data_IF_860927021225
#
_entry.id   IF_860927021225
#
_cell.length_a   1.000
_cell.length_b   1.000
_cell.length_c   1.000
_cell.angle_alpha   90.00
_cell.angle_beta   90.00
_cell.angle_gamma   90.00
#
_symmetry.space_group_name_H-M   'P 1'
#
loop_
_entity.id
_entity.type
_entity.pdbx_description
1 polymer ?
#
# COMPACT_ATOMS: atom_id res chain seq x y z
N UNK A 1 -4.99 -20.82 15.42
CA UNK A 1 -3.31 -21.35 15.40
C UNK A 1 -3.34 -22.07 13.82
N UNK A 2 -2.78 -21.75 12.63
CA UNK A 2 -2.73 -21.87 11.67
C UNK A 2 -1.62 -22.04 10.33
N UNK A 3 -0.54 -21.74 11.45
CA UNK A 3 0.94 -22.06 11.01
C UNK A 3 0.97 -23.49 10.58
N UNK A 4 2.48 -22.98 9.36
CA UNK A 4 2.96 -24.58 9.52
C UNK A 4 1.94 -25.55 8.66
N UNK A 5 1.25 -25.35 7.87
CA UNK A 5 0.33 -25.75 7.11
C UNK A 5 0.38 -25.40 5.67
N UNK A 6 -0.12 -25.92 4.58
CA UNK A 6 -0.21 -25.92 3.46
C UNK A 6 -1.33 -24.83 2.41
N UNK A 7 -1.34 -24.07 3.10
CA UNK A 7 -2.94 -22.87 3.22
C UNK A 7 -2.27 -22.00 1.90
N UNK A 8 -3.15 -21.89 0.59
CA UNK A 8 -2.35 -21.92 -0.59
C UNK A 8 -3.27 -20.41 -0.72
N UNK A 9 -4.60 -20.07 -0.17
CA UNK A 9 -5.68 -19.01 -0.40
C UNK A 9 -6.30 -19.10 0.65
N UNK A 10 -6.71 -17.79 1.47
CA UNK A 10 -7.61 -17.23 2.19
C UNK A 10 -8.67 -16.74 1.12
N UNK A 11 -9.76 -17.05 1.25
CA UNK A 11 -11.36 -17.13 0.79
C UNK A 11 -11.84 -15.89 1.18
N UNK A 12 -12.93 -15.01 0.85
CA UNK A 12 -13.37 -13.61 1.81
C UNK A 12 -14.64 -14.54 2.85
N UNK A 13 -14.53 -13.65 3.68
CA UNK A 13 -15.23 -14.20 4.77
C UNK A 13 -14.69 -15.54 6.07
N UNK A 14 -13.80 -15.91 5.10
CA UNK A 14 -13.31 -17.60 5.76
C UNK A 14 -13.15 -17.38 7.63
N UNK A 15 -12.90 -16.40 8.54
CA UNK A 15 -13.41 -16.14 9.61
C UNK A 15 -14.33 -15.10 10.56
N UNK A 16 -15.42 -14.98 9.12
CA UNK A 16 -16.60 -14.54 10.08
C UNK A 16 -17.16 -14.66 10.86
N UNK A 17 -18.07 -13.90 11.98
CA UNK A 17 -18.66 -14.57 13.09
C UNK A 17 -17.37 -14.70 14.07
N UNK A 18 -16.09 -14.65 13.87
CA UNK A 18 -14.42 -15.21 14.98
C UNK A 18 -14.43 -13.85 15.65
N UNK A 19 -15.55 -13.34 16.54
CA UNK A 19 -15.84 -12.20 17.15
C UNK A 19 -14.57 -11.88 18.26
N UNK A 20 -14.41 -13.03 19.15
CA UNK A 20 -13.05 -13.55 20.08
C UNK A 20 -11.88 -13.61 19.58
N UNK A 21 -11.56 -13.44 18.65
CA UNK A 21 -10.27 -13.96 17.97
C UNK A 21 -9.65 -13.00 18.25
N UNK A 22 -8.54 -13.32 19.15
CA UNK A 22 -6.94 -11.80 19.46
C UNK A 22 -5.78 -12.30 18.60
N UNK A 23 -5.50 -13.44 18.65
CA UNK A 23 -4.24 -13.98 17.73
C UNK A 23 -4.79 -14.79 16.43
N UNK A 24 -4.60 -14.51 15.41
CA UNK A 24 -4.58 -15.23 14.36
C UNK A 24 -3.15 -15.68 13.79
N UNK A 25 -2.38 -16.70 13.43
CA UNK A 25 -1.19 -17.06 12.76
C UNK A 25 -1.41 -18.15 11.86
N UNK A 26 -0.82 -17.06 10.69
CA UNK A 26 -1.02 -17.90 9.79
C UNK A 26 0.30 -18.07 8.70
N UNK A 27 1.42 -17.84 9.29
CA UNK A 27 3.18 -18.05 9.33
C UNK A 27 3.40 -19.24 8.50
N UNK A 28 4.08 -18.90 7.81
CA UNK A 28 5.23 -20.65 7.15
C UNK A 28 3.66 -21.34 6.46
N UNK A 29 2.99 -20.57 5.15
CA UNK A 29 2.35 -21.53 4.83
C UNK A 29 2.81 -21.26 3.21
N UNK A 30 1.81 -21.77 2.24
CA UNK A 30 1.77 -21.23 1.21
C UNK A 30 0.79 -19.99 0.29
N UNK A 31 0.62 -19.41 1.38
CA UNK A 31 -0.63 -18.49 1.18
C UNK A 31 -0.04 -16.91 -0.13
N UNK A 32 -0.79 -17.39 -1.79
CA UNK A 32 -0.23 -16.63 -2.48
C UNK A 32 -1.44 -15.49 -2.77
N UNK A 33 -2.74 -16.01 -2.18
CA UNK A 33 -3.52 -15.00 -2.53
C UNK A 33 -4.71 -14.61 -0.87
N UNK A 34 -4.79 -13.51 -0.80
CA UNK A 34 -5.83 -13.61 0.42
C UNK A 34 -6.98 -12.70 -0.42
N UNK A 35 -8.08 -12.80 -0.15
CA UNK A 35 -8.97 -12.43 -1.10
C UNK A 35 -9.90 -11.03 0.05
N UNK A 36 -10.43 -9.58 -0.63
CA UNK A 36 -10.65 -8.82 0.28
C UNK A 36 -11.58 -9.49 1.45
N UNK A 37 -12.04 -8.66 2.02
CA UNK A 37 -12.46 -9.31 3.11
C UNK A 37 -12.62 -10.04 3.63
N UNK A 38 -11.65 -10.97 3.92
CA UNK A 38 -10.81 -12.29 4.57
C UNK A 38 -10.94 -12.23 6.16
N UNK A 39 -10.27 -10.89 6.51
CA UNK A 39 -10.79 -10.32 8.45
C UNK A 39 -11.82 -9.27 7.95
N UNK A 40 -12.86 -9.17 7.70
CA UNK A 40 -13.54 -7.74 7.81
C UNK A 40 -14.88 -8.03 8.99
N UNK A 41 -14.48 -9.51 9.61
CA UNK A 41 -15.46 -9.33 10.88
C UNK A 41 -14.64 -9.55 11.79
N UNK A 42 -13.54 -8.86 12.32
CA UNK A 42 -12.69 -9.56 13.41
C UNK A 42 -12.50 -8.09 14.26
N UNK A 43 -13.21 -7.66 15.16
CA UNK A 43 -13.27 -6.68 15.74
C UNK A 43 -12.16 -6.47 16.75
N UNK A 44 -11.41 -7.72 17.69
CA UNK A 44 -11.22 -7.83 18.63
C UNK A 44 -9.64 -8.41 17.87
N UNK A 45 -9.34 -8.39 17.04
CA UNK A 45 -7.46 -9.47 16.10
C UNK A 45 -7.54 -8.19 16.79
N UNK A 46 -6.22 -8.61 17.64
CA UNK A 46 -4.90 -7.66 18.13
C UNK A 46 -3.72 -8.15 17.21
N UNK A 47 -3.51 -9.27 16.78
CA UNK A 47 -2.15 -9.88 16.43
C UNK A 47 -2.20 -10.35 14.90
N UNK A 48 -2.07 -10.62 13.94
CA UNK A 48 -2.20 -11.04 13.02
C UNK A 48 -0.59 -11.02 12.18
N UNK A 49 -0.09 -12.97 12.24
CA UNK A 49 1.03 -13.22 11.22
C UNK A 49 0.94 -13.38 9.57
N UNK A 50 1.13 -13.19 8.89
CA UNK A 50 1.31 -13.69 7.46
C UNK A 50 2.90 -14.00 6.75
N UNK A 51 3.67 -13.85 7.69
CA UNK A 51 5.11 -13.99 7.64
C UNK A 51 5.50 -15.25 6.89
N UNK A 52 6.55 -15.62 6.11
CA UNK A 52 7.03 -16.47 5.21
C UNK A 52 5.83 -17.19 4.60
N UNK A 53 5.44 -16.94 3.71
CA UNK A 53 4.34 -16.74 2.44
C UNK A 53 4.68 -16.88 1.33
N UNK A 54 3.79 -16.87 0.18
CA UNK A 54 3.71 -16.58 -1.42
C UNK A 54 3.02 -14.79 -1.58
N UNK A 55 2.73 -14.15 -0.99
CA UNK A 55 2.00 -13.09 -0.81
C UNK A 55 2.56 -11.83 -2.15
N UNK A 56 1.76 -12.18 -3.12
CA UNK A 56 2.66 -11.11 -4.01
C UNK A 56 1.84 -9.41 -4.13
N UNK A 57 0.56 -9.04 -3.36
CA UNK A 57 0.13 -8.08 -3.49
C UNK A 57 -0.75 -8.41 -2.34
N UNK A 58 -1.05 -6.98 -1.49
CA UNK A 58 -1.49 -6.53 -0.73
C UNK A 58 -2.83 -5.81 -1.46
N UNK A 59 -3.99 -6.28 -1.64
CA UNK A 59 -5.37 -5.76 -2.56
C UNK A 59 -6.16 -4.98 -1.30
N UNK A 60 -7.10 -4.30 -2.19
CA UNK A 60 -7.29 -2.98 -1.54
C UNK A 60 -8.34 -3.70 -0.42
N UNK A 61 -8.78 -3.40 0.27
CA UNK A 61 -9.16 -3.87 1.55
C UNK A 61 -9.12 -4.81 2.53
N UNK A 62 -8.21 -5.19 1.99
CA UNK A 62 -7.51 -6.93 2.79
C UNK A 62 -8.03 -7.05 4.48
N UNK A 63 -7.46 -6.16 4.53
CA UNK A 63 -7.23 -5.09 6.46
C UNK A 63 -8.15 -4.62 6.64
N UNK A 64 -9.76 -4.63 6.45
CA UNK A 64 -10.67 -2.86 6.35
C UNK A 64 -11.24 -3.70 7.18
N UNK A 65 -11.50 -2.66 8.61
CA UNK A 65 -12.30 -2.70 9.55
C UNK A 65 -11.17 -3.21 10.75
N UNK A 66 -10.02 -3.75 10.91
CA UNK A 66 -9.15 -3.94 11.74
C UNK A 66 -8.63 -3.12 13.29
N UNK A 67 -9.73 -2.41 13.56
CA UNK A 67 -9.38 -1.41 14.58
C UNK A 67 -8.39 -1.47 15.54
N UNK A 68 -8.64 -2.90 16.11
CA UNK A 68 -7.64 -3.12 17.13
C UNK A 68 -6.24 -3.63 16.75
N UNK A 69 -6.03 -3.76 15.52
CA UNK A 69 -4.93 -4.38 15.54
C UNK A 69 -4.02 -3.72 15.85
N UNK A 70 -2.91 -4.72 16.44
CA UNK A 70 -1.64 -3.35 16.98
C UNK A 70 -0.70 -3.88 16.31
N UNK A 71 -0.33 -5.15 15.89
CA UNK A 71 0.97 -6.20 15.02
C UNK A 71 0.30 -6.93 13.67
N UNK A 72 1.14 -6.74 13.02
CA UNK A 72 0.92 -6.94 11.59
C UNK A 72 2.50 -7.50 10.83
N UNK A 73 2.61 -9.08 10.73
CA UNK A 73 3.82 -9.33 10.74
C UNK A 73 3.61 -10.14 9.26
N UNK A 74 3.84 -9.36 8.11
CA UNK A 74 3.97 -9.54 6.43
C UNK A 74 5.29 -9.94 5.85
N UNK A 75 6.37 -9.75 6.96
CA UNK A 75 7.77 -9.93 6.25
C UNK A 75 7.85 -11.68 5.50
N UNK A 76 9.18 -11.54 4.70
CA UNK A 76 9.47 -13.09 3.90
C UNK A 76 7.81 -13.61 3.01
N UNK A 77 7.39 -12.22 2.10
CA UNK A 77 7.04 -12.43 1.00
C UNK A 77 6.71 -12.31 -0.23
N UNK A 78 6.15 -12.01 -1.15
CA UNK A 78 6.69 -11.68 -2.32
C UNK A 78 6.45 -10.33 -3.04
N UNK A 79 5.57 -9.47 -1.81
CA UNK A 79 4.95 -8.20 -1.79
C UNK A 79 6.47 -7.41 -3.00
N UNK A 80 5.93 -6.72 -4.04
CA UNK A 80 6.71 -5.67 -4.85
C UNK A 80 6.15 -4.63 -4.73
N UNK A 81 4.68 -4.08 -4.96
CA UNK A 81 4.23 -2.70 -4.88
C UNK A 81 3.29 -2.65 -3.59
N UNK A 82 3.02 -1.16 -2.74
CA UNK A 82 2.32 -1.13 -1.99
C UNK A 82 1.30 -0.26 -2.45
N UNK A 83 -0.17 -0.26 -2.68
CA UNK A 83 -0.93 0.39 -2.93
C UNK A 83 -1.12 1.54 -2.67
N UNK A 84 -1.65 2.75 -2.59
CA UNK A 84 -2.66 3.37 -1.78
C UNK A 84 -3.57 2.83 -0.61
N UNK A 85 -3.41 3.56 0.31
CA UNK A 85 -5.23 3.24 0.86
C UNK A 85 -4.74 1.45 1.38
N UNK A 86 -3.90 0.92 1.19
CA UNK A 86 -3.54 -0.56 1.73
C UNK A 86 -3.80 -0.82 2.98
N UNK A 87 -3.52 -0.05 3.95
CA UNK A 87 -3.31 -0.04 5.40
C UNK A 87 -4.57 1.22 6.11
N UNK A 88 -5.43 1.44 5.08
CA UNK A 88 -6.48 2.90 5.71
C UNK A 88 -7.42 1.95 7.01
N UNK A 89 -7.45 0.68 6.94
CA UNK A 89 -8.57 0.31 8.02
C UNK A 89 -7.33 -0.24 9.38
N UNK A 90 -6.46 0.37 9.74
CA UNK A 90 -5.45 -0.32 10.62
C UNK A 90 -5.14 1.60 11.83
N UNK A 91 -6.21 1.84 12.31
CA UNK A 91 -5.88 3.06 12.90
C UNK A 91 -4.78 2.57 14.23
N UNK A 92 -5.34 1.78 14.52
CA UNK A 92 -4.43 1.23 15.87
C UNK A 92 -3.06 0.61 15.68
N UNK A 93 -2.54 0.66 14.47
CA UNK A 93 -1.27 -0.24 14.75
C UNK A 93 -0.09 0.22 14.73
N UNK A 94 0.78 -0.51 15.74
CA UNK A 94 2.31 -0.23 15.73
C UNK A 94 3.37 -0.64 15.22
N UNK A 95 2.93 -2.19 14.99
CA UNK A 95 3.96 -2.54 14.60
C UNK A 95 3.97 -3.15 13.08
N UNK A 96 4.27 -2.52 12.32
CA UNK A 96 4.67 -3.21 10.86
C UNK A 96 5.86 -4.12 10.47
N UNK A 97 5.73 -5.05 10.08
CA UNK A 97 6.92 -5.93 9.41
C UNK A 97 6.38 -5.98 7.85
N UNK A 98 7.30 -5.26 6.73
CA UNK A 98 6.74 -5.61 5.64
C UNK A 98 8.69 -6.19 5.17
N UNK A 99 9.46 -6.57 5.63
CA UNK A 99 11.21 -6.67 5.55
C UNK A 99 11.02 -8.27 4.44
N UNK A 100 12.50 -8.04 4.18
CA UNK A 100 12.20 -9.27 3.36
C UNK A 100 11.32 -9.45 1.85
N UNK A 101 10.91 -8.47 1.64
CA UNK A 101 10.18 -8.73 0.29
C UNK A 101 10.18 -7.83 -1.10
N UNK A 102 9.76 -7.72 -1.90
CA UNK A 102 10.36 -7.17 -3.05
C UNK A 102 9.89 -6.09 -3.33
N UNK A 103 9.24 -5.06 -2.37
CA UNK A 103 8.94 -3.63 -2.41
C UNK A 103 10.13 -2.87 -3.29
N UNK A 104 9.35 -2.45 -4.08
CA UNK A 104 10.31 -1.53 -5.36
C UNK A 104 9.40 0.32 -5.27
N UNK A 105 8.19 -0.03 -5.02
CA UNK A 105 7.65 0.83 -5.13
C UNK A 105 6.40 1.00 -3.62
N UNK A 106 5.95 2.41 -3.07
CA UNK A 106 5.73 2.43 -2.37
C UNK A 106 4.71 4.48 -2.97
N UNK A 107 3.05 3.89 -3.39
CA UNK A 107 1.98 4.47 -3.68
C UNK A 107 1.88 5.75 -2.38
N UNK A 108 1.54 7.07 -3.01
CA UNK A 108 1.22 7.87 -2.43
C UNK A 108 -0.07 7.32 -1.36
N UNK A 109 -0.34 8.29 -0.14
CA UNK A 109 -1.04 7.46 1.04
C UNK A 109 -1.15 5.98 1.32
N UNK A 110 -0.07 4.96 1.24
CA UNK A 110 -0.30 3.97 1.59
C UNK A 110 -0.02 3.88 3.12
N UNK A 111 0.97 4.56 3.62
CA UNK A 111 0.81 4.86 5.06
C UNK A 111 0.21 5.78 6.00
N UNK A 112 -0.99 6.80 5.36
CA UNK A 112 -1.44 7.53 5.74
C UNK A 112 -1.94 7.68 6.57
N UNK A 113 -3.05 6.70 6.69
CA UNK A 113 -3.73 6.31 8.06
C UNK A 113 -2.91 5.66 9.51
N UNK A 114 -2.15 5.25 9.11
CA UNK A 114 -1.25 4.80 10.44
C UNK A 114 -0.59 5.93 11.52
N UNK A 115 -1.70 6.17 12.19
CA UNK A 115 -1.85 7.07 13.08
C UNK A 115 -1.02 6.85 14.36
N UNK A 116 -0.70 5.63 14.79
CA UNK A 116 0.06 5.15 16.18
C UNK A 116 0.60 3.91 15.92
N UNK A 117 1.45 4.46 14.48
CA UNK A 117 2.78 3.26 14.54
C UNK A 117 4.17 3.81 14.85
N UNK A 118 4.47 2.71 15.49
CA UNK A 118 5.67 2.94 16.16
C UNK A 118 7.08 2.66 15.44
N UNK A 119 6.73 1.55 15.12
CA UNK A 119 7.95 0.92 14.40
C UNK A 119 7.69 0.04 12.88
N UNK A 120 8.92 0.23 11.77
CA UNK A 120 8.56 -0.19 10.71
C UNK A 120 9.32 -1.02 9.73
N UNK A 121 9.52 -2.05 9.69
CA UNK A 121 10.11 -2.48 9.29
C UNK A 121 10.44 -3.17 7.39
N UNK A 122 11.48 -2.64 7.17
CA UNK A 122 11.44 -2.25 5.33
C UNK A 122 12.47 -2.76 5.09
N UNK A 123 13.28 -3.37 6.00
CA UNK A 123 14.98 -3.75 5.29
C UNK A 123 14.72 -4.98 4.36
N UNK A 124 15.65 -4.97 3.45
CA UNK A 124 15.84 -6.12 2.69
C UNK A 124 14.27 -5.96 1.58
N UNK A 125 14.34 -4.88 0.80
CA UNK A 125 13.20 -4.78 -0.04
C UNK A 125 14.20 -3.38 -1.04
N UNK A 126 14.18 -3.39 -2.16
CA UNK A 126 14.57 -3.05 -3.47
C UNK A 126 13.93 -1.59 -3.71
N UNK A 127 13.87 -0.49 -2.68
CA UNK A 127 13.13 0.48 -3.29
C UNK A 127 13.59 1.24 -4.02
N UNK A 128 12.80 2.12 -5.06
CA UNK A 128 13.39 3.02 -5.51
C UNK A 128 13.58 4.36 -5.15
N UNK A 129 14.31 5.33 -5.69
CA UNK A 129 14.20 6.21 -4.36
C UNK A 129 14.87 7.16 -5.52
N UNK A 130 13.67 7.47 -6.61
CA UNK A 130 13.81 8.73 -7.45
C UNK A 130 12.27 9.66 -7.14
N UNK A 131 11.70 10.38 -7.42
CA UNK A 131 10.37 11.32 -6.87
C UNK A 131 9.40 10.44 -7.15
N UNK A 132 9.14 9.34 -7.16
CA UNK A 132 8.12 8.41 -6.45
C UNK A 132 8.18 8.19 -5.23
N UNK A 133 9.52 8.03 -4.57
CA UNK A 133 9.45 7.91 -2.85
C UNK A 133 9.08 8.98 -2.39
N UNK A 134 8.80 10.14 -2.65
CA UNK A 134 8.76 11.78 -1.95
C UNK A 134 7.97 11.73 -1.04
N UNK A 135 6.25 11.33 -1.71
CA UNK A 135 5.14 11.62 -0.49
C UNK A 135 5.87 9.89 0.62
N UNK A 136 6.16 8.96 0.63
CA UNK A 136 6.92 7.81 1.18
C UNK A 136 7.80 8.53 2.69
N UNK A 137 9.00 9.48 1.49
CA UNK A 137 9.85 9.73 2.31
C UNK A 137 9.37 11.35 3.56
N UNK A 138 8.87 11.86 2.44
CA UNK A 138 7.83 13.31 3.23
C UNK A 138 6.86 12.36 4.46
N UNK A 139 6.34 11.88 4.54
CA UNK A 139 5.82 10.88 6.17
C UNK A 139 6.37 9.91 6.61
N UNK A 140 7.97 9.65 6.43
CA UNK A 140 9.29 9.58 7.15
C UNK A 140 9.74 10.44 8.20
N UNK A 141 10.04 11.70 7.39
CA UNK A 141 10.26 12.47 8.23
C UNK A 141 9.79 13.24 9.16
N UNK A 142 8.70 13.53 9.04
CA UNK A 142 7.62 14.32 9.84
C UNK A 142 7.47 13.32 11.17
N UNK A 143 7.70 11.66 10.89
CA UNK A 143 7.34 10.95 11.84
C UNK A 143 9.17 10.47 12.23
N UNK A 144 10.04 10.67 12.28
CA UNK A 144 11.24 10.72 12.56
C UNK A 144 11.80 10.99 13.99
N UNK A 145 10.90 11.41 15.29
CA UNK A 145 11.02 11.52 15.86
C UNK A 145 10.74 10.42 16.77
N UNK A 146 10.19 8.97 16.33
CA UNK A 146 9.78 7.70 16.83
C UNK A 146 11.20 7.04 16.15
N UNK A 147 11.38 6.32 17.61
CA UNK A 147 12.67 5.60 17.28
C UNK A 147 13.11 4.53 16.24
N UNK A 148 12.43 3.67 15.82
CA UNK A 148 12.41 2.97 14.85
C UNK A 148 11.75 2.70 13.43
N UNK A 149 11.11 4.03 13.11
CA UNK A 149 10.04 3.75 11.79
C UNK A 149 10.88 4.08 10.51
N UNK A 150 11.06 2.91 9.66
CA UNK A 150 12.13 2.76 8.64
C UNK A 150 13.29 3.32 8.65
N UNK A 151 14.05 2.59 9.50
CA UNK A 151 15.00 3.14 10.14
C UNK A 151 16.09 2.15 9.32
N UNK A 152 15.93 1.05 8.77
CA UNK A 152 16.36 0.26 8.37
C UNK A 152 16.06 0.23 6.84
N UNK A 153 14.76 1.40 6.61
CA UNK A 153 14.66 1.09 5.02
C UNK A 153 15.61 1.95 3.96
N UNK A 154 16.16 1.14 3.30
CA UNK A 154 17.46 1.28 1.83
C UNK A 154 17.09 1.50 0.23
N UNK A 155 17.14 2.41 0.42
CA UNK A 155 17.18 2.44 -1.05
C UNK A 155 17.77 0.93 -2.31
N UNK A 156 17.26 0.83 -3.46
CA UNK A 156 18.18 -0.37 -4.12
C UNK A 156 19.94 -0.15 -4.27
N UNK A 157 20.24 1.08 -4.01
CA UNK A 157 21.86 1.49 -4.01
C UNK A 157 22.47 1.37 -2.87
N UNK A 158 21.62 0.90 -1.69
CA UNK A 158 21.80 0.98 -0.74
C UNK A 158 21.85 1.82 0.29
N UNK A 159 21.43 3.05 -0.39
CA UNK A 159 21.37 4.30 0.69
C UNK A 159 20.81 4.44 1.46
N UNK A 160 20.51 4.85 3.01
CA UNK A 160 19.43 5.04 3.60
C UNK A 160 18.32 5.86 3.31
N UNK A 161 16.94 6.12 2.70
CA UNK A 161 15.62 6.16 2.45
C UNK A 161 16.13 8.21 3.58
N UNK A 162 15.57 7.63 4.80
CA UNK A 162 16.05 8.82 5.63
C UNK A 162 17.13 9.70 5.26
N UNK A 163 18.06 9.33 4.80
CA UNK A 163 19.19 10.00 4.80
C UNK A 163 19.55 10.87 3.19
N UNK A 164 18.06 10.53 2.59
CA UNK A 164 18.09 11.17 1.39
C UNK A 164 17.84 12.80 1.35
N UNK A 165 18.90 13.47 0.66
CA UNK A 165 19.26 14.79 0.77
C UNK A 165 18.18 15.23 0.39
N UNK A 166 17.11 16.38 1.12
CA UNK A 166 16.28 17.59 0.93
C UNK A 166 16.51 18.01 -0.52
N UNK A 167 17.77 18.35 -0.79
CA UNK A 167 17.92 19.43 -2.13
C UNK A 167 17.55 18.24 -3.27
N UNK A 168 17.44 17.03 -3.19
CA UNK A 168 17.51 16.33 -4.21
C UNK A 168 15.55 15.80 -4.81
N UNK A 169 15.14 16.15 -3.58
CA UNK A 169 13.92 15.54 -3.06
C UNK A 169 13.32 16.74 -3.28
N UNK A 170 13.84 17.86 -3.02
CA UNK A 170 13.14 19.36 -3.43
C UNK A 170 13.06 19.26 -4.68
N UNK A 171 13.77 18.79 -5.83
CA UNK A 171 13.35 18.77 -6.77
C UNK A 171 12.23 18.20 -7.47
N UNK A 172 11.95 16.96 -6.88
CA UNK A 172 11.20 16.25 -6.95
C UNK A 172 9.62 16.78 -5.60
N UNK A 173 10.09 17.81 -5.20
CA UNK A 173 8.65 18.38 -4.74
C UNK A 173 7.53 19.06 -5.84
N UNK A 174 6.06 19.22 -5.22
CA UNK A 174 5.26 19.37 -6.50
C UNK A 174 5.36 20.95 -6.91
N UNK A 175 5.91 21.54 -6.20
CA UNK A 175 6.68 23.37 -6.33
C UNK A 175 7.55 23.22 -6.97
N UNK A 176 8.44 22.04 -7.28
CA UNK A 176 9.33 22.21 -8.44
C UNK A 176 9.37 21.60 -9.82
N UNK A 177 7.88 21.27 -10.00
CA UNK A 177 7.45 20.42 -11.36
C UNK A 177 8.34 19.37 -11.98
N UNK A 178 8.78 18.46 -11.43
CA UNK A 178 9.06 17.44 -12.35
C UNK A 178 8.31 16.02 -12.85
N UNK A 179 7.33 16.59 -13.77
CA UNK A 179 6.24 16.05 -13.88
C UNK A 179 6.65 14.54 -15.37
N UNK A 180 6.29 13.77 -14.88
CA UNK A 180 6.55 12.22 -15.63
C UNK A 180 5.53 11.98 -16.42
N UNK A 181 5.42 11.15 -17.47
CA UNK A 181 4.46 10.91 -18.52
C UNK A 181 3.92 11.92 -19.74
N UNK A 182 4.60 13.04 -19.67
CA UNK A 182 4.19 14.10 -20.61
C UNK A 182 3.37 15.00 -19.41
N UNK A 183 3.46 15.25 -18.27
CA UNK A 183 2.56 15.95 -17.37
C UNK A 183 3.03 17.35 -17.58
N UNK A 184 1.99 18.37 -17.92
CA UNK A 184 2.80 19.75 -17.97
C UNK A 184 2.71 20.06 -16.35
N UNK A 185 3.60 21.52 -16.01
CA UNK A 185 3.65 22.26 -14.86
C UNK A 185 2.79 23.18 -15.19
N UNK A 186 1.62 23.38 -14.33
CA UNK A 186 0.85 24.26 -13.67
C UNK A 186 1.18 24.95 -12.32
N UNK A 187 0.38 26.31 -12.14
CA UNK A 187 0.29 26.77 -11.30
C UNK A 187 -1.21 26.73 -11.02
N UNK A 188 -1.46 26.70 -9.94
CA UNK A 188 -2.74 26.64 -9.17
C UNK A 188 -2.06 27.39 -7.49
N UNK A 189 -2.81 29.57 -7.97
CA UNK A 189 -2.34 29.76 -6.37
C UNK A 189 -1.04 29.94 -6.14
N UNK A 190 -0.40 29.61 -5.22
CA UNK A 190 0.89 30.17 -5.49
C UNK A 190 1.51 28.57 -5.27
N UNK A 191 1.15 27.76 -5.42
CA UNK A 191 1.44 26.31 -5.57
C UNK A 191 1.96 25.81 -7.20
N UNK A 192 2.73 25.16 -7.45
CA UNK A 192 3.24 24.50 -8.96
C UNK A 192 2.99 23.11 -8.57
N UNK A 193 1.70 22.67 -9.35
CA UNK A 193 1.37 21.26 -9.82
C UNK A 193 1.90 20.60 -10.72
N UNK A 194 1.84 19.02 -11.48
CA UNK A 194 1.50 18.93 -12.24
C UNK A 194 0.22 18.41 -12.71
N UNK A 195 -0.18 19.16 -13.83
CA UNK A 195 -1.46 18.76 -14.64
C UNK A 195 -1.31 17.81 -15.46
N UNK A 196 -1.75 16.37 -15.13
CA UNK A 196 -1.60 15.08 -16.04
C UNK A 196 -2.33 14.58 -16.99
N UNK A 197 -1.24 14.31 -18.19
CA UNK A 197 -2.15 14.17 -19.11
C UNK A 197 -2.93 12.69 -19.82
N UNK A 198 -3.82 12.42 -19.92
CA UNK A 198 -4.40 11.17 -19.92
C UNK A 198 -4.84 10.30 -19.17
N UNK A 199 -4.38 8.88 -18.97
CA UNK A 199 -4.30 8.10 -18.41
C UNK A 199 -3.56 8.31 -16.83
N UNK A 200 -2.56 9.58 -16.96
CA UNK A 200 -1.97 9.38 -15.55
C UNK A 200 -2.45 10.42 -14.31
N UNK A 201 -1.89 10.00 -13.03
CA UNK A 201 -2.14 10.47 -12.11
C UNK A 201 -0.77 10.72 -10.81
N UNK A 202 -1.64 11.27 -9.83
CA UNK A 202 -0.21 11.34 -8.66
C UNK A 202 0.01 12.81 -8.89
N UNK A 203 0.90 12.92 -7.72
CA UNK A 203 1.86 14.56 -7.40
C UNK A 203 2.35 14.88 -8.71
N UNK A 204 3.31 13.84 -8.84
CA UNK A 204 3.82 14.07 -10.72
C UNK A 204 3.69 13.18 -11.53
N UNK A 205 2.75 13.16 -11.85
CA UNK A 205 2.12 11.89 -13.30
C UNK A 205 2.72 11.17 -13.25
N UNK A 206 2.80 9.89 -12.21
CA UNK A 206 3.60 8.93 -12.10
C UNK A 206 3.28 7.50 -11.80
N UNK A 207 1.56 8.10 -11.45
CA UNK A 207 0.54 6.77 -11.37
C UNK A 207 -0.26 6.84 -12.54
N UNK A 208 -0.78 5.94 -12.82
CA UNK A 208 -1.95 5.75 -13.73
C UNK A 208 -3.39 6.17 -13.24
N UNK A 209 -4.47 6.75 -14.06
CA UNK A 209 -5.66 6.90 -13.90
C UNK A 209 -6.77 5.83 -13.71
N UNK A 210 -5.90 4.55 -13.96
CA UNK A 210 -6.30 3.13 -14.15
C UNK A 210 -5.78 2.15 -13.67
N UNK A 211 -5.65 1.80 -12.13
CA UNK A 211 -5.12 0.88 -11.57
C UNK A 211 -6.54 -0.37 -11.36
N UNK A 212 -6.28 -1.14 -11.23
CA UNK A 212 -7.22 -2.25 -11.06
C UNK A 212 -7.53 -2.06 -9.53
N UNK A 213 -6.66 -1.66 -8.69
CA UNK A 213 -6.86 -1.14 -7.41
C UNK A 213 -8.25 -0.52 -6.93
N UNK A 214 -8.79 0.12 -7.88
CA UNK A 214 -9.37 1.47 -7.98
C UNK A 214 -10.47 0.99 -8.00
N UNK A 215 -10.72 -0.11 -8.57
CA UNK A 215 -11.67 -1.26 -9.15
C UNK A 215 -12.26 -2.20 -7.90
N UNK A 216 -11.45 -2.18 -6.54
CA UNK A 216 -11.52 -2.74 -6.07
C UNK A 216 -11.17 -4.28 -7.04
N UNK A 217 -12.36 -5.33 -6.78
CA UNK A 217 -12.64 -6.68 -7.07
C UNK A 217 -12.90 -6.51 -9.21
N UNK A 218 -12.10 -5.17 -9.56
CA UNK A 218 -13.00 -5.49 -11.20
C UNK A 218 -11.47 -5.09 -11.78
N UNK A 219 -11.23 -5.27 -13.26
CA UNK A 219 -9.77 -5.25 -13.89
C UNK A 219 -10.31 -3.31 -14.28
N UNK A 220 -9.66 -2.69 -13.62
CA UNK A 220 -9.63 -1.14 -14.82
C UNK A 220 -9.30 -1.42 -16.29
N UNK A 221 -10.42 -0.64 -16.91
CA UNK A 221 -10.15 -0.30 -17.87
C UNK A 221 -10.49 0.75 -18.74
N UNK A 222 -9.34 1.42 -19.72
CA UNK A 222 -9.50 2.57 -20.10
C UNK A 222 -10.35 2.70 -21.29
N UNK A 223 -11.30 2.99 -21.48
CA UNK A 223 -12.08 3.30 -22.77
C UNK A 223 -11.48 4.12 -24.13
N UNK A 224 -11.60 3.46 -24.72
CA UNK A 224 -10.08 3.45 -26.26
C UNK A 224 -10.91 4.96 -26.91
N UNK A 225 -11.95 5.38 -26.87
CA UNK A 225 -12.66 6.61 -27.58
C UNK A 225 -12.41 7.69 -27.07
N UNK A 226 -12.88 7.78 -25.42
CA UNK A 226 -12.73 9.25 -24.76
C UNK A 226 -12.25 8.98 -23.75
N UNK A 227 -10.90 7.82 -23.61
CA UNK A 227 -10.13 7.55 -22.44
C UNK A 227 -10.41 7.69 -20.69
N UNK A 228 -11.99 7.29 -21.14
CA UNK A 228 -12.61 7.55 -19.53
C UNK A 228 -12.19 6.11 -18.68
N UNK A 229 -11.66 6.07 -17.59
CA UNK A 229 -11.31 4.66 -17.05
C UNK A 229 -12.62 4.23 -16.14
N UNK A 230 -12.83 2.95 -16.42
CA UNK A 230 -13.82 2.14 -15.78
C UNK A 230 -13.48 1.29 -15.20
N UNK A 231 -14.47 0.46 -14.45
CA UNK A 231 -14.24 -0.93 -13.48
C UNK A 231 -14.79 -2.15 -14.43
N UNK A 232 -14.00 -3.50 -14.54
CA UNK A 232 -14.95 -4.41 -15.42
C UNK A 232 -14.90 -5.44 -13.91
N UNK A 233 -16.03 -5.31 -13.20
CA UNK A 233 -16.35 -5.79 -12.49
C UNK A 233 -16.74 -7.43 -12.91
N UNK A 234 -15.88 -8.26 -11.89
CA UNK A 234 -16.31 -9.36 -11.56
C UNK A 234 -17.59 -10.20 -11.27
N UNK A 235 -18.72 -10.79 -11.81
CA UNK A 235 -20.25 -10.76 -11.59
C UNK A 235 -20.57 -11.26 -9.87
N UNK A 236 -19.21 -12.25 -9.08
CA UNK A 236 -19.16 -12.62 -7.95
C UNK A 236 -18.80 -11.25 -6.48
N UNK A 237 -18.57 -10.29 -7.49
CA UNK A 237 -18.14 -8.99 -6.24
C UNK A 237 -18.86 -7.36 -6.87
N UNK A 238 -19.77 -7.78 -7.58
CA UNK A 238 -20.24 -6.59 -7.98
C UNK A 238 -20.68 -5.45 -7.12
N UNK A 239 -21.08 -5.86 -5.51
CA UNK A 239 -21.56 -4.73 -4.88
C UNK A 239 -20.50 -3.83 -3.76
N UNK A 240 -18.84 -4.43 -4.36
CA UNK A 240 -17.60 -4.39 -3.96
C UNK A 240 -16.74 -3.47 -5.01
N UNK A 241 -16.83 -3.68 -6.14
CA UNK A 241 -16.46 -2.87 -7.43
C UNK A 241 -17.16 -1.36 -7.84
N UNK A 242 -16.65 -0.35 -7.56
CA UNK A 242 -17.11 1.10 -8.57
C UNK A 242 -17.17 0.88 -8.94
N UNK A 243 -18.66 1.23 -10.30
CA UNK A 243 -19.05 1.48 -11.50
C UNK A 243 -18.10 2.41 -12.11
N UNK A 244 -17.70 3.14 -11.29
CA UNK A 244 -16.62 4.52 -11.86
C UNK A 244 -15.61 5.08 -11.21
N UNK A 245 -14.48 4.69 -11.72
CA UNK A 245 -13.25 5.56 -10.92
C UNK A 245 -13.44 7.10 -10.88
N UNK A 246 -13.77 7.75 -9.57
CA UNK A 246 -13.77 9.27 -9.55
C UNK A 246 -12.28 9.84 -10.19
#
# INVERSE_FOLDING_TARGET
ELQYNTIRSLESNTFVNMTNLYYLYLYNNEISVIEPFTFVDLPNLYYLTLHINKIRSLVSYTFINLTNLSELQIYHNEISTIEPFTFMGLPSLQYLYLNGNNISDIKEHAFGKLTSLTELGLSGNPLNCDCSIFAFWSWLIERSSIYDIGSSAKCSNGTLVKSLQPAVLDTCHPDNCQCFNGGKCVAMGYELICDCFGQWTGTFCQDSQCTSYDCGFGDCYIEPVNGTAQCLCADRYVNYCPKKII
#
